data_IF_833226127317
#
_entry.id   IF_833226127317
#
_cell.length_a   1.000
_cell.length_b   1.000
_cell.length_c   1.000
_cell.angle_alpha   90.00
_cell.angle_beta   90.00
_cell.angle_gamma   90.00
#
_symmetry.space_group_name_H-M   'P 1'
#
loop_
_entity.id
_entity.type
_entity.pdbx_description
1 polymer ?
#
# COMPACT_ATOMS: atom_id res chain seq x y z
N UNK A 1 2.68 -1.70 6.98
CA UNK A 1 1.23 -1.14 7.74
C UNK A 1 2.13 -0.31 8.69
N UNK A 2 2.92 -0.38 9.39
CA UNK A 2 3.02 0.64 10.53
C UNK A 2 3.25 2.26 10.21
N UNK A 3 3.58 2.38 8.44
CA UNK A 3 3.78 3.76 8.30
C UNK A 3 2.19 4.29 8.48
N UNK A 4 1.28 3.48 7.68
CA UNK A 4 0.30 3.82 7.23
C UNK A 4 -0.70 3.80 8.47
N UNK A 5 -0.42 3.34 10.14
CA UNK A 5 -0.65 3.79 11.28
C UNK A 5 -0.50 5.80 11.17
N UNK A 6 0.45 6.51 10.67
CA UNK A 6 0.57 7.45 10.74
C UNK A 6 0.35 8.60 9.33
N UNK A 7 0.34 7.81 8.19
CA UNK A 7 0.13 8.54 6.83
C UNK A 7 -1.09 8.40 6.39
N UNK A 8 -1.91 7.44 7.09
CA UNK A 8 -2.91 6.70 6.17
C UNK A 8 -2.99 6.02 5.15
N UNK A 9 -4.00 5.35 4.71
CA UNK A 9 -4.21 4.16 3.70
C UNK A 9 -4.41 5.10 2.54
N UNK A 10 -4.49 6.11 2.58
CA UNK A 10 -4.98 6.80 1.10
C UNK A 10 -4.13 7.16 0.41
N UNK A 11 -3.02 7.41 0.40
CA UNK A 11 -1.54 8.25 -0.04
C UNK A 11 -1.51 9.64 -0.59
N UNK A 12 -0.56 9.68 -0.66
CA UNK A 12 -0.01 11.26 -1.25
C UNK A 12 -1.26 11.94 -2.46
N UNK A 13 -1.42 11.08 -3.20
CA UNK A 13 -2.33 11.76 -4.33
C UNK A 13 -3.94 12.13 -3.89
N UNK A 14 -4.49 10.93 -3.29
CA UNK A 14 -5.96 10.87 -2.15
C UNK A 14 -5.98 12.34 -1.55
N UNK A 15 -4.83 11.86 -0.49
CA UNK A 15 -5.02 13.16 0.27
C UNK A 15 -5.43 14.85 -0.27
N UNK A 16 -4.57 15.04 -0.59
CA UNK A 16 -5.51 16.22 -1.70
C UNK A 16 -6.77 16.79 -1.69
N UNK A 17 -7.65 15.25 -1.95
CA UNK A 17 -9.42 15.82 -2.27
C UNK A 17 -9.98 15.70 -0.80
N UNK A 18 -8.62 14.86 0.10
CA UNK A 18 -9.68 14.51 1.72
C UNK A 18 -9.53 15.46 2.67
N UNK A 19 -11.14 15.70 3.61
CA UNK A 19 -10.23 16.73 4.58
C UNK A 19 -9.88 15.82 5.89
N UNK A 20 -9.40 14.66 6.00
CA UNK A 20 -8.33 13.49 6.72
C UNK A 20 -8.06 12.74 6.12
N UNK A 21 -7.29 12.25 7.12
CA UNK A 21 -6.21 10.58 6.30
C UNK A 21 -7.24 9.23 6.73
N UNK A 22 -7.15 8.53 5.89
CA UNK A 22 -8.00 7.20 6.25
C UNK A 22 -6.98 6.39 7.03
N UNK A 23 -7.84 5.98 8.02
CA UNK A 23 -6.63 4.94 9.05
C UNK A 23 -7.94 3.63 9.00
N UNK A 24 -7.24 2.83 8.90
CA UNK A 24 -7.62 1.33 9.58
C UNK A 24 -8.29 1.24 11.14
N UNK A 25 -9.26 0.99 11.37
CA UNK A 25 -10.23 0.95 12.91
C UNK A 25 -9.46 -0.30 13.68
N UNK A 26 -9.13 -1.62 12.63
CA UNK A 26 -9.00 -2.90 13.09
C UNK A 26 -8.21 -3.50 12.41
N UNK A 27 -7.31 -4.49 12.91
CA UNK A 27 -6.59 -5.42 11.87
C UNK A 27 -6.72 -6.68 12.27
N UNK A 28 -7.00 -7.72 11.44
CA UNK A 28 -7.69 -9.16 11.99
C UNK A 28 -5.97 -10.15 11.08
N UNK A 29 -5.88 -11.11 12.15
CA UNK A 29 -4.90 -11.98 12.04
C UNK A 29 -5.27 -13.36 11.88
N UNK A 30 -5.14 -14.65 11.08
CA UNK A 30 -5.63 -15.88 11.08
C UNK A 30 -5.84 -16.14 12.43
N UNK A 31 -6.63 -17.67 12.83
CA UNK A 31 -6.62 -18.19 13.88
C UNK A 31 -5.21 -18.44 14.34
N UNK A 32 -4.32 -19.46 13.71
CA UNK A 32 -3.72 -19.58 13.62
C UNK A 32 -2.32 -18.83 13.95
N UNK A 33 -2.11 -17.95 13.12
CA UNK A 33 -1.35 -17.01 13.18
C UNK A 33 -0.73 -16.22 14.74
N UNK A 34 -1.58 -16.30 15.37
CA UNK A 34 -1.64 -15.50 16.47
C UNK A 34 -0.81 -15.97 17.45
N UNK A 35 -0.94 -17.68 17.87
CA UNK A 35 -0.61 -18.24 18.75
C UNK A 35 1.20 -18.33 18.07
N UNK A 36 1.53 -18.00 17.22
CA UNK A 36 2.83 -17.80 16.55
C UNK A 36 3.32 -16.25 16.32
N UNK A 37 2.03 -15.92 16.68
CA UNK A 37 2.56 -14.26 16.57
C UNK A 37 1.36 -13.21 18.01
N UNK A 38 2.59 -13.24 18.93
CA UNK A 38 2.26 -12.46 20.22
C UNK A 38 1.58 -10.93 20.36
N UNK A 39 -0.01 -10.85 20.10
CA UNK A 39 -0.48 -9.77 20.11
C UNK A 39 0.43 -8.69 20.60
N UNK A 40 1.23 -8.50 21.88
CA UNK A 40 2.45 -7.28 22.04
C UNK A 40 3.46 -7.04 21.40
N UNK A 41 3.64 -7.85 20.41
CA UNK A 41 4.25 -8.06 19.65
C UNK A 41 4.11 -6.77 18.27
N UNK A 42 2.59 -7.57 17.92
CA UNK A 42 1.82 -6.87 16.39
C UNK A 42 1.29 -5.55 17.04
N UNK A 43 1.27 -5.60 18.19
CA UNK A 43 0.94 -3.98 18.81
C UNK A 43 2.38 -3.06 18.38
N UNK A 44 3.15 -3.33 19.02
CA UNK A 44 4.48 -2.75 18.68
C UNK A 44 4.90 -2.51 17.70
N UNK A 45 4.47 -3.61 16.79
CA UNK A 45 4.99 -3.98 15.28
C UNK A 45 4.39 -2.80 14.35
N UNK A 46 3.45 -2.81 14.79
CA UNK A 46 1.98 -1.56 14.22
C UNK A 46 1.99 -0.42 14.69
N UNK A 47 2.17 0.25 16.05
CA UNK A 47 1.65 1.26 16.42
C UNK A 47 2.90 1.91 17.88
N UNK A 48 2.93 0.76 18.25
CA UNK A 48 3.58 0.64 19.51
C UNK A 48 5.25 1.38 19.76
N UNK A 49 5.77 1.22 18.33
CA UNK A 49 6.98 1.30 18.29
C UNK A 49 7.23 3.20 18.15
N UNK A 50 6.32 3.69 17.83
CA UNK A 50 6.09 5.72 18.08
C UNK A 50 5.38 6.02 19.36
N UNK A 51 5.38 4.88 20.25
CA UNK A 51 5.12 5.85 21.53
C UNK A 51 5.48 6.74 22.57
N UNK A 52 7.04 6.63 22.08
CA UNK A 52 8.09 7.00 23.09
C UNK A 52 9.01 8.18 22.64
N UNK A 53 8.39 8.96 21.32
CA UNK A 53 9.13 10.26 20.61
C UNK A 53 8.13 11.02 20.76
N UNK A 54 8.30 12.50 20.19
CA UNK A 54 7.42 13.68 20.19
C UNK A 54 6.79 13.50 19.26
N UNK A 55 5.87 14.66 18.99
CA UNK A 55 4.67 14.58 18.61
C UNK A 55 4.81 14.50 17.02
N UNK A 56 3.86 13.57 16.16
CA UNK A 56 3.51 13.33 14.78
C UNK A 56 3.69 14.70 14.22
N UNK A 57 4.46 14.68 12.90
CA UNK A 57 4.41 16.28 11.96
C UNK A 57 4.03 15.64 10.66
N UNK A 58 3.28 16.45 10.11
CA UNK A 58 2.81 17.52 10.47
C UNK A 58 1.50 17.35 11.46
N UNK A 59 0.83 18.26 12.10
CA UNK A 59 -0.48 18.12 12.90
C UNK A 59 -1.72 17.60 12.10
N UNK A 60 -1.57 17.45 10.86
CA UNK A 60 -2.78 16.41 9.80
C UNK A 60 -3.20 15.08 10.25
N UNK A 61 -1.73 14.67 10.45
CA UNK A 61 -1.93 13.35 10.90
C UNK A 61 -1.58 13.17 12.12
N UNK A 62 -1.99 11.86 12.53
CA UNK A 62 -1.74 11.37 14.54
C UNK A 62 -1.66 9.60 13.96
N UNK A 63 -1.00 9.42 15.15
CA UNK A 63 -0.90 8.06 15.59
C UNK A 63 -2.13 7.14 15.74
N UNK A 64 -2.36 6.42 14.77
CA UNK A 64 -3.84 5.95 14.76
C UNK A 64 -3.56 3.70 15.27
N UNK A 65 -4.15 4.03 16.52
CA UNK A 65 -3.95 2.45 16.89
C UNK A 65 -5.25 1.65 16.80
N UNK A 66 -4.79 0.40 15.13
CA UNK A 66 -6.13 -0.41 14.98
C UNK A 66 -5.92 -1.05 16.22
N UNK A 67 -7.08 -2.17 16.62
CA UNK A 67 -7.47 -2.73 17.37
C UNK A 67 -6.82 -4.46 16.66
N UNK A 68 -5.77 -4.90 17.26
CA UNK A 68 -5.35 -6.41 17.09
C UNK A 68 -6.28 -7.01 17.35
N UNK A 69 -6.84 -7.81 16.22
CA UNK A 69 -8.06 -9.01 16.71
C UNK A 69 -7.43 -10.51 16.21
N UNK A 70 -8.15 -11.16 16.86
CA UNK A 70 -7.78 -12.84 15.91
C UNK A 70 -8.73 -13.19 15.26
N UNK A 71 -9.01 -13.94 13.85
CA UNK A 71 -10.17 -14.66 13.71
C UNK A 71 -10.61 -16.18 15.03
N UNK A 72 -11.49 -16.11 15.04
CA UNK A 72 -12.74 -17.27 16.36
C UNK A 72 -12.71 -18.45 15.42
N UNK A 73 -13.22 -17.82 13.82
CA UNK A 73 -13.58 -19.36 13.49
C UNK A 73 -12.41 -20.10 12.37
N UNK A 74 -12.51 -21.43 12.90
CA UNK A 74 -11.47 -22.03 11.91
C UNK A 74 -12.36 -22.44 10.13
N UNK A 75 -11.78 -21.72 9.58
CA UNK A 75 -12.01 -22.53 7.86
C UNK A 75 -11.08 -22.69 7.54
N UNK A 76 -10.92 -24.50 7.85
CA UNK A 76 -9.77 -24.80 7.01
C UNK A 76 -9.40 -24.91 5.39
N UNK A 77 -8.38 -23.94 5.14
CA UNK A 77 -8.06 -24.00 4.32
C UNK A 77 -7.29 -25.37 3.86
N UNK A 78 -7.69 -26.10 3.00
CA UNK A 78 -6.68 -27.83 2.40
C UNK A 78 -5.90 -27.76 2.18
N UNK A 79 -5.64 -26.38 1.46
CA UNK A 79 -4.00 -26.33 1.02
C UNK A 79 -3.38 -25.16 1.15
N UNK A 80 -3.53 -24.47 2.45
CA UNK A 80 -2.85 -23.89 3.71
C UNK A 80 -1.14 -24.83 3.55
N UNK A 81 -0.69 -23.34 3.97
CA UNK A 81 0.85 -24.42 4.01
C UNK A 81 1.09 -24.54 5.16
N UNK A 82 1.53 -25.87 5.51
CA UNK A 82 1.90 -26.82 6.92
C UNK A 82 3.05 -25.97 7.35
N UNK A 83 3.15 -25.67 8.30
CA UNK A 83 4.59 -24.77 8.78
C UNK A 83 5.47 -26.21 8.93
N UNK A 84 5.16 -27.47 8.62
CA UNK A 84 6.39 -28.48 8.74
C UNK A 84 6.69 -29.07 7.58
N UNK A 85 5.90 -28.27 6.27
CA UNK A 85 5.79 -28.96 4.53
C UNK A 85 6.95 -28.04 4.05
N UNK A 86 8.43 -27.93 3.88
CA UNK A 86 8.93 -28.04 2.98
C UNK A 86 9.20 -27.74 2.14
N UNK A 87 7.99 -28.73 1.27
CA UNK A 87 8.00 -28.67 -0.14
C UNK A 87 7.45 -27.91 -1.04
N UNK A 88 6.46 -26.69 -0.03
CA UNK A 88 5.65 -25.90 -0.49
C UNK A 88 6.35 -25.01 -1.12
N UNK A 89 6.22 -24.55 -2.64
CA UNK A 89 6.67 -23.42 -3.22
C UNK A 89 5.80 -22.40 -3.17
N UNK A 90 5.90 -20.73 -2.90
CA UNK A 90 4.84 -19.99 -2.90
C UNK A 90 4.46 -19.83 -4.53
N UNK A 91 3.46 -19.51 -4.89
CA UNK A 91 3.11 -19.05 -6.40
C UNK A 91 3.78 -18.27 -6.97
N UNK A 92 4.42 -17.81 -7.89
CA UNK A 92 4.71 -16.98 -8.24
C UNK A 92 3.75 -15.71 -9.03
N UNK A 93 2.68 -15.60 -8.70
CA UNK A 93 1.32 -15.09 -9.19
C UNK A 93 1.27 -14.45 -8.20
N UNK A 94 0.02 -13.51 -8.13
CA UNK A 94 -1.22 -12.51 -7.15
C UNK A 94 -2.42 -12.28 -7.94
N UNK A 95 -3.08 -12.56 -7.25
CA UNK A 95 -4.58 -12.05 -7.57
C UNK A 95 -4.90 -10.28 -7.14
N UNK A 96 -5.41 -9.70 -7.63
CA UNK A 96 -5.57 -8.56 -7.34
C UNK A 96 -7.72 -8.75 -7.64
N UNK A 97 -8.21 -8.23 -6.70
CA UNK A 97 -9.35 -7.94 -6.78
C UNK A 97 -9.77 -6.76 -6.08
N UNK A 98 -10.95 -6.67 -6.94
CA UNK A 98 -11.53 -4.45 -6.07
C UNK A 98 -13.08 -4.72 -6.81
N UNK A 99 -13.95 -4.16 -6.00
CA UNK A 99 -15.66 -4.26 -6.32
C UNK A 99 -15.86 -2.78 -7.11
N UNK A 100 -15.24 -3.13 -8.55
CA UNK A 100 -15.36 -2.21 -9.91
C UNK A 100 -16.26 -2.40 -10.96
N UNK A 101 -16.56 -1.85 -11.72
CA UNK A 101 -17.37 -2.38 -13.07
C UNK A 101 -16.25 -2.35 -14.21
N UNK A 102 -15.52 -1.75 -14.39
CA UNK A 102 -14.26 -2.17 -15.41
C UNK A 102 -13.02 -3.03 -14.66
N UNK A 103 -12.57 -4.06 -14.87
CA UNK A 103 -11.73 -4.89 -14.54
C UNK A 103 -11.52 -5.42 -13.19
N UNK A 104 -12.66 -5.87 -12.54
CA UNK A 104 -12.54 -6.13 -11.44
C UNK A 104 -11.62 -7.20 -10.59
N UNK A 105 -11.04 -7.57 -11.65
CA UNK A 105 -9.67 -8.57 -10.96
C UNK A 105 -8.40 -8.67 -12.01
N UNK A 106 -7.40 -8.92 -11.63
CA UNK A 106 -5.90 -9.04 -12.44
C UNK A 106 -5.26 -9.97 -11.62
N UNK A 107 -4.78 -11.16 -12.68
CA UNK A 107 -3.98 -11.99 -12.05
C UNK A 107 -2.42 -11.24 -12.65
N UNK A 108 -1.43 -11.12 -11.93
CA UNK A 108 -0.40 -10.54 -11.72
C UNK A 108 0.77 -11.91 -11.88
N UNK A 109 1.93 -11.49 -12.55
CA UNK A 109 3.05 -12.39 -12.26
C UNK A 109 4.02 -11.57 -12.94
N UNK A 110 5.18 -11.27 -12.05
CA UNK A 110 6.65 -10.52 -12.00
C UNK A 110 5.93 -9.04 -12.07
N UNK A 111 5.10 -8.37 -11.65
CA UNK A 111 4.78 -7.30 -11.64
C UNK A 111 3.93 -6.85 -12.71
N UNK A 112 3.22 -8.09 -13.87
CA UNK A 112 2.88 -7.65 -15.40
C UNK A 112 1.72 -8.30 -14.93
N UNK A 113 0.36 -7.78 -15.68
CA UNK A 113 -0.61 -8.47 -16.41
C UNK A 113 -0.75 -9.87 -16.66
N UNK A 114 -0.74 -11.06 -15.84
CA UNK A 114 -1.10 -12.34 -16.89
C UNK A 114 -1.73 -12.05 -18.13
N UNK A 115 -2.08 -12.85 -19.34
CA UNK A 115 -2.79 -13.12 -20.32
C UNK A 115 -2.61 -12.34 -20.98
N UNK A 116 -1.74 -11.54 -21.30
CA UNK A 116 -1.16 -10.67 -22.37
C UNK A 116 -0.33 -11.44 -23.40
N UNK A 117 -0.72 -11.39 -24.69
CA UNK A 117 0.32 -12.03 -25.73
C UNK A 117 1.62 -11.31 -25.36
N UNK A 118 2.21 -11.96 -26.16
CA UNK A 118 4.15 -11.79 -25.96
C UNK A 118 4.34 -10.20 -26.35
N UNK A 119 3.58 -10.21 -28.00
CA UNK A 119 3.71 -8.62 -28.41
C UNK A 119 3.16 -7.50 -27.60
N UNK A 120 2.36 -7.63 -26.79
CA UNK A 120 1.61 -6.64 -25.91
C UNK A 120 2.51 -6.41 -24.70
N UNK A 121 3.29 -7.56 -23.78
CA UNK A 121 3.83 -7.31 -23.24
C UNK A 121 4.61 -6.09 -22.25
N UNK A 122 4.94 -5.52 -22.93
CA UNK A 122 6.14 -4.45 -23.17
C UNK A 122 4.68 -2.86 -23.54
N UNK A 123 3.73 -3.18 -23.24
CA UNK A 123 2.34 -2.23 -23.50
C UNK A 123 1.54 -1.54 -22.51
N UNK A 124 0.89 -0.89 -22.55
CA UNK A 124 0.04 -0.65 -22.05
C UNK A 124 -1.32 -1.70 -21.10
N UNK A 125 -1.40 -2.33 -22.35
CA UNK A 125 -2.36 -3.74 -21.87
C UNK A 125 -1.67 -4.64 -20.80
N UNK A 126 -0.20 -4.26 -20.66
CA UNK A 126 0.31 -5.64 -19.19
C UNK A 126 0.18 -4.75 -18.28
N UNK A 127 0.15 -3.54 -18.21
CA UNK A 127 0.04 -2.53 -17.10
C UNK A 127 -1.04 -2.85 -16.33
N UNK A 128 -0.94 -3.38 -14.98
CA UNK A 128 -2.15 -3.24 -13.99
C UNK A 128 -2.69 -2.04 -13.39
N UNK A 129 -3.86 -2.49 -13.00
CA UNK A 129 -4.67 -0.98 -12.73
C UNK A 129 -3.92 -0.52 -11.21
N UNK A 130 -3.66 -1.41 -10.44
CA UNK A 130 -3.30 -0.93 -9.05
C UNK A 130 -1.27 -0.15 -9.75
N UNK A 131 -0.86 -0.67 -10.95
CA UNK A 131 0.34 0.46 -11.03
C UNK A 131 0.27 1.78 -10.82
N UNK A 132 1.08 2.50 -10.43
CA UNK A 132 1.37 3.93 -9.84
C UNK A 132 1.08 4.48 -10.89
N UNK A 133 1.03 4.67 -12.80
CA UNK A 133 0.88 5.62 -13.62
C UNK A 133 -0.60 5.17 -13.98
N UNK A 134 -0.97 3.90 -13.61
CA UNK A 134 -2.39 3.33 -14.05
C UNK A 134 -3.54 4.69 -12.75
N UNK A 135 -2.85 4.78 -11.98
CA UNK A 135 -3.62 5.22 -10.24
C UNK A 135 -3.30 6.62 -10.60
N UNK A 136 -2.01 7.18 -10.82
CA UNK A 136 -2.08 8.69 -11.52
C UNK A 136 -2.70 8.71 -12.68
N UNK A 137 -2.95 8.13 -14.07
CA UNK A 137 -3.91 8.65 -14.94
C UNK A 137 -5.54 8.54 -14.28
N UNK A 138 -5.61 7.43 -13.56
CA UNK A 138 -7.02 7.60 -12.75
C UNK A 138 -7.41 8.72 -12.12
N UNK A 139 -6.59 9.22 -11.17
CA UNK A 139 -6.63 10.59 -10.73
C UNK A 139 -6.42 11.68 -11.35
N UNK A 140 -5.84 11.98 -11.74
CA UNK A 140 -5.80 13.27 -12.83
C UNK A 140 -6.84 13.37 -13.94
N UNK A 141 -7.30 12.50 -13.85
CA UNK A 141 -9.01 12.19 -14.96
C UNK A 141 -9.87 12.59 -13.83
N UNK A 142 -9.89 12.25 -12.68
CA UNK A 142 -11.19 12.48 -11.82
C UNK A 142 -10.92 13.87 -11.02
N UNK A 143 -9.92 14.01 -10.71
CA UNK A 143 -9.56 15.11 -10.01
C UNK A 143 -8.59 16.40 -10.49
N UNK A 144 -8.44 17.00 -11.79
CA UNK A 144 -7.64 17.64 -12.27
C UNK A 144 -7.44 18.85 -11.71
N UNK A 145 -6.26 19.33 -11.50
CA UNK A 145 -5.21 20.13 -11.34
C UNK A 145 -4.43 20.71 -12.06
N UNK A 146 -3.86 20.74 -13.24
CA UNK A 146 -2.85 20.89 -14.00
C UNK A 146 -2.93 20.12 -15.15
N UNK A 147 -2.59 20.51 -16.56
CA UNK A 147 -3.10 19.76 -17.30
C UNK A 147 -1.91 18.33 -16.94
N UNK A 148 -2.13 16.85 -17.28
CA UNK A 148 -1.85 16.05 -17.11
C UNK A 148 -0.29 15.51 -17.39
N UNK A 149 0.36 16.56 -18.49
CA UNK A 149 1.84 16.47 -18.53
C UNK A 149 2.41 17.76 -17.66
N UNK A 150 1.94 18.39 -17.38
CA UNK A 150 3.10 19.17 -16.42
C UNK A 150 2.81 18.77 -15.25
N UNK A 151 2.10 17.43 -14.88
CA UNK A 151 2.43 17.81 -13.21
C UNK A 151 3.65 16.22 -13.31
N UNK A 152 4.47 16.29 -12.41
CA UNK A 152 5.06 14.62 -12.22
C UNK A 152 4.30 14.07 -10.98
N UNK A 153 4.18 12.76 -10.78
CA UNK A 153 3.87 11.79 -9.87
C UNK A 153 3.84 12.49 -8.28
N UNK A 154 5.63 13.04 -8.53
CA UNK A 154 6.12 13.20 -6.92
C UNK A 154 5.72 14.86 -6.69
N UNK A 155 4.97 15.55 -7.45
CA UNK A 155 4.74 16.62 -7.68
C UNK A 155 3.43 16.37 -7.12
N UNK A 156 2.39 15.61 -7.56
CA UNK A 156 0.98 15.57 -7.71
C UNK A 156 0.60 14.95 -6.32
N UNK A 157 2.11 14.91 -5.32
CA UNK A 157 1.42 14.19 -4.01
C UNK A 157 1.17 15.39 -3.13
N UNK A 158 0.29 15.97 -2.23
CA UNK A 158 0.06 16.36 -0.71
C UNK A 158 1.27 16.46 -0.48
N UNK A 159 1.59 18.27 0.24
CA UNK A 159 2.62 18.41 1.11
C UNK A 159 2.71 17.78 2.06
N UNK A 160 1.44 17.89 2.48
CA UNK A 160 1.74 16.98 4.63
C UNK A 160 2.43 15.71 4.36
N UNK A 161 1.35 15.21 3.24
CA UNK A 161 1.75 13.86 3.26
C UNK A 161 3.10 13.43 3.38
N UNK A 162 3.62 14.20 2.33
CA UNK A 162 5.07 13.90 1.50
C UNK A 162 6.03 14.23 3.51
N UNK A 163 5.85 15.18 3.80
CA UNK A 163 6.37 15.65 4.93
C UNK A 163 6.83 14.88 6.35
N UNK A 164 5.44 14.30 6.73
CA UNK A 164 5.14 13.08 7.61
C UNK A 164 5.40 12.20 7.17
N UNK A 165 5.46 11.62 5.54
CA UNK A 165 6.34 10.61 5.11
C UNK A 165 7.84 10.39 5.64
N UNK A 166 8.41 11.93 4.80
CA UNK A 166 10.06 11.82 4.88
C UNK A 166 10.35 11.85 6.66
N UNK A 167 9.28 12.53 7.50
CA UNK A 167 9.93 12.53 8.93
C UNK A 167 9.89 11.00 9.78
N UNK A 168 8.76 10.30 9.18
CA UNK A 168 8.79 8.56 9.24
C UNK A 168 10.17 8.37 8.91
N UNK A 169 10.83 8.81 8.25
CA UNK A 169 12.22 7.80 7.47
C UNK A 169 12.97 8.49 8.48
N UNK A 170 12.84 9.49 8.27
CA UNK A 170 14.62 9.88 9.42
C UNK A 170 14.17 9.78 10.74
N UNK A 171 13.11 9.39 11.28
CA UNK A 171 13.19 9.48 12.53
C UNK A 171 13.05 7.26 12.81
N UNK A 172 12.33 6.79 12.60
CA UNK A 172 11.46 5.60 12.76
C UNK A 172 12.33 4.76 11.52
N UNK A 173 12.12 4.87 10.24
CA UNK A 173 12.92 3.70 9.39
C UNK A 173 13.87 4.47 8.56
N UNK A 174 14.98 4.17 9.27
CA UNK A 174 16.50 4.30 9.02
C UNK A 174 16.95 4.12 8.29
N UNK A 175 16.37 2.83 7.61
CA UNK A 175 17.07 1.43 6.55
C UNK A 175 15.76 1.54 5.52
N UNK A 176 14.90 2.66 5.16
CA UNK A 176 14.22 2.47 4.53
C UNK A 176 14.44 2.76 2.70
N UNK A 177 14.35 1.92 2.65
CA UNK A 177 14.91 1.57 0.94
C UNK A 177 14.62 2.75 -0.23
N UNK A 178 15.37 3.17 -0.49
CA UNK A 178 15.18 4.36 -1.58
C UNK A 178 15.19 3.51 -2.68
N UNK A 179 14.17 4.84 -3.84
CA UNK A 179 14.42 4.18 -5.49
C UNK A 179 15.24 5.31 -5.92
N UNK A 180 16.17 4.98 -7.08
CA UNK A 180 16.38 5.93 -7.82
C UNK A 180 15.54 7.68 -7.97
N UNK A 181 16.42 8.77 -8.06
CA UNK A 181 15.83 9.98 -7.85
C UNK A 181 14.76 10.41 -8.96
N UNK A 182 14.94 9.91 -10.33
CA UNK A 182 13.79 9.90 -11.16
C UNK A 182 12.70 8.89 -11.38
N UNK A 183 12.74 7.91 -10.11
CA UNK A 183 11.21 7.18 -10.16
C UNK A 183 10.28 7.66 -10.14
N UNK A 184 10.19 8.72 -8.84
CA UNK A 184 8.82 9.31 -9.30
C UNK A 184 8.76 10.52 -10.26
N UNK A 185 9.56 11.12 -11.46
CA UNK A 185 9.36 12.11 -11.87
C UNK A 185 9.02 11.72 -13.27
N UNK A 186 7.79 11.15 -13.38
CA UNK A 186 6.94 10.59 -14.36
C UNK A 186 5.68 11.67 -14.18
N UNK A 187 5.14 12.04 -15.38
CA UNK A 187 3.30 12.46 -16.15
C UNK A 187 1.97 11.53 -16.14
N UNK A 188 1.43 12.03 -16.36
CA UNK A 188 0.18 10.56 -17.07
C UNK A 188 1.27 10.61 -18.35
N UNK A 189 0.37 9.67 -18.58
CA UNK A 189 0.40 8.94 -20.20
C UNK A 189 -1.06 9.28 -20.85
N UNK A 190 -0.87 10.01 -22.00
CA UNK A 190 -2.37 9.95 -23.04
C UNK A 190 -2.21 8.51 -24.10
#
# INVERSE_FOLDING_TARGET
MARWCVVGLQGGLLMNVLTSPIYLSTVIYPRDAIPIVDKKAMERALWGRFTNHGDIQPATFHLCRPEVLGATEELPFPFARHPQNDQCQPCPASVVWCRVRERPHEVVVAGRRQGVTRRKQKTLAARLLIAKGALFNTYSANFPRAPPQDLSYQEAKDKDYRMASQWLKENYFKVWPSKGGNYLEFTCIN
#
